data_IF_508875024913
#
_entry.id   IF_508875024913
#
_cell.length_a   1.000
_cell.length_b   1.000
_cell.length_c   1.000
_cell.angle_alpha   90.00
_cell.angle_beta   90.00
_cell.angle_gamma   90.00
#
_symmetry.space_group_name_H-M   'P 1'
#
loop_
_entity.id
_entity.type
_entity.pdbx_description
1 polymer ?
#
# COMPACT_ATOMS: atom_id res chain seq x y z
N UNK A 1 -8.52 5.20 -14.79
CA UNK A 1 -8.08 6.39 -14.22
C UNK A 1 -6.65 5.89 -14.15
N UNK A 2 -5.55 6.49 -14.48
CA UNK A 2 -4.01 6.27 -14.53
C UNK A 2 -3.79 6.80 -14.19
N UNK A 3 -3.42 5.91 -12.61
CA UNK A 3 -3.20 6.13 -10.90
C UNK A 3 -1.30 6.52 -11.69
N UNK A 4 -0.67 7.55 -10.52
CA UNK A 4 0.78 7.67 -11.01
C UNK A 4 1.51 6.64 -10.06
N UNK A 5 2.30 6.36 -9.95
CA UNK A 5 3.40 5.24 -8.95
C UNK A 5 3.91 6.05 -8.33
N UNK A 6 3.68 5.11 -6.85
CA UNK A 6 4.31 5.80 -5.24
C UNK A 6 3.37 4.95 -4.55
N UNK A 7 3.12 5.55 -3.41
CA UNK A 7 2.52 5.23 -1.67
C UNK A 7 1.23 6.28 -1.59
N UNK A 8 0.17 6.06 -1.31
CA UNK A 8 -1.00 6.80 -1.25
C UNK A 8 -0.89 6.33 0.30
N UNK A 9 -1.78 7.83 1.18
CA UNK A 9 -2.79 7.01 1.86
C UNK A 9 -4.16 6.72 1.51
N UNK A 10 -4.82 5.63 1.84
CA UNK A 10 -6.26 5.45 1.41
C UNK A 10 -7.18 4.98 2.77
N UNK A 11 -8.33 4.97 2.47
CA UNK A 11 -9.54 4.56 3.17
C UNK A 11 -9.55 3.02 2.78
N UNK A 12 -9.99 2.07 3.76
CA UNK A 12 -10.66 0.93 2.79
C UNK A 12 -11.72 0.01 3.83
N UNK A 13 -12.06 -0.33 3.25
CA UNK A 13 -13.91 -1.24 3.34
C UNK A 13 -13.76 -2.31 3.03
N UNK A 14 -14.28 -3.37 4.13
CA UNK A 14 -14.45 -4.70 3.96
C UNK A 14 -15.08 -5.27 4.98
N UNK A 15 -15.69 -6.23 4.87
CA UNK A 15 -17.13 -6.37 5.50
C UNK A 15 -18.34 -5.46 6.22
N UNK A 16 -18.46 -4.30 5.68
CA UNK A 16 -18.86 -3.14 6.01
C UNK A 16 -18.17 -2.31 6.78
N UNK A 17 -16.99 -2.60 7.21
CA UNK A 17 -16.01 -1.62 8.74
C UNK A 17 -15.17 -1.10 7.27
N UNK A 18 -14.71 0.39 8.30
CA UNK A 18 -13.78 0.73 7.45
C UNK A 18 -12.79 1.19 8.15
N UNK A 19 -11.44 1.14 7.53
CA UNK A 19 -9.92 1.21 7.85
C UNK A 19 -9.43 2.04 7.37
N UNK A 20 -8.17 2.65 7.51
CA UNK A 20 -6.84 3.25 7.37
C UNK A 20 -6.09 2.34 6.66
N UNK A 21 -5.72 2.91 5.43
CA UNK A 21 -4.53 1.89 4.86
C UNK A 21 -3.56 2.64 3.97
N UNK A 22 -2.46 2.20 3.55
CA UNK A 22 -1.26 2.70 2.56
C UNK A 22 -1.60 1.08 1.24
N UNK A 23 -1.90 2.70 -0.15
CA UNK A 23 -1.77 1.80 -0.87
C UNK A 23 -0.20 1.57 -1.66
N UNK A 24 0.34 0.66 -2.29
CA UNK A 24 1.34 0.65 -3.14
C UNK A 24 0.85 0.88 -4.58
N UNK A 25 1.15 1.44 -5.58
CA UNK A 25 0.93 1.51 -6.60
C UNK A 25 1.84 1.73 -7.55
N UNK A 26 2.80 0.44 -8.01
CA UNK A 26 3.92 0.58 -9.01
C UNK A 26 4.27 -0.62 -9.10
N UNK A 27 6.38 -0.09 -10.03
CA UNK A 27 6.56 -1.58 -10.07
C UNK A 27 7.92 -1.72 -8.70
N UNK A 28 7.49 -2.77 -8.57
CA UNK A 28 8.64 -3.52 -6.83
C UNK A 28 10.12 -3.27 -7.70
N UNK A 29 10.85 -2.41 -8.27
CA UNK A 29 12.06 -2.09 -9.18
C UNK A 29 12.99 -2.92 -8.00
N UNK A 30 13.16 -2.82 -6.43
CA UNK A 30 13.85 -3.68 -5.32
C UNK A 30 13.88 -5.12 -6.18
N UNK A 31 12.62 -5.42 -6.61
CA UNK A 31 12.56 -7.16 -6.65
C UNK A 31 12.62 -7.54 -7.78
N UNK A 32 12.90 -6.53 -9.03
CA UNK A 32 12.95 -6.93 -10.27
C UNK A 32 11.57 -7.28 -10.96
N UNK A 33 10.41 -6.87 -10.28
CA UNK A 33 9.06 -7.24 -10.95
C UNK A 33 8.62 -6.06 -11.90
N UNK A 34 8.60 -6.72 -13.05
CA UNK A 34 7.82 -6.36 -14.62
C UNK A 34 6.34 -5.58 -14.87
N UNK A 35 5.56 -6.01 -13.87
CA UNK A 35 4.37 -5.74 -13.48
C UNK A 35 4.25 -4.48 -12.62
N UNK A 36 3.33 -4.06 -13.05
CA UNK A 36 2.72 -2.26 -12.14
C UNK A 36 1.92 -3.64 -10.46
N UNK A 37 2.25 -3.69 -9.74
CA UNK A 37 0.70 -4.42 -9.10
C UNK A 37 0.20 -2.94 -7.57
N UNK A 38 -0.69 -3.44 -7.55
CA UNK A 38 -1.88 -2.13 -6.57
C UNK A 38 -1.81 -3.14 -5.34
N UNK A 39 -1.29 -2.86 -4.48
CA UNK A 39 -1.02 -3.23 -3.07
C UNK A 39 -1.66 -2.81 -2.18
N UNK A 40 -2.67 -3.12 -0.97
CA UNK A 40 -2.88 -2.55 0.11
C UNK A 40 -2.32 -3.32 1.07
N UNK A 41 -1.65 -2.52 2.09
CA UNK A 41 -2.00 -2.55 3.70
C UNK A 41 -2.87 -1.98 4.34
N UNK A 42 -3.74 -2.84 5.09
CA UNK A 42 -4.60 -2.34 5.75
C UNK A 42 -3.73 -2.20 7.27
N UNK A 43 -4.06 -1.05 7.66
CA UNK A 43 -3.42 -0.21 9.25
C UNK A 43 -4.51 -0.80 10.45
N UNK A 44 -4.77 -2.36 10.08
CA UNK A 44 -5.35 -2.59 11.40
C UNK A 44 -4.87 -4.62 11.80
N UNK A 45 -5.46 -5.04 12.48
CA UNK A 45 -4.80 -6.55 12.84
C UNK A 45 -6.31 -7.43 12.57
N UNK A 46 -6.03 -8.43 11.40
CA UNK A 46 -7.11 -9.26 11.40
C UNK A 46 -6.88 -10.76 11.76
N UNK A 47 -7.86 -11.31 12.79
CA UNK A 47 -7.96 -12.51 13.20
C UNK A 47 -7.86 -13.87 12.25
N UNK A 48 -8.39 -13.19 10.78
CA UNK A 48 -8.52 -14.20 10.18
C UNK A 48 -8.11 -13.64 8.62
N UNK A 49 -7.61 -14.71 7.63
CA UNK A 49 -7.73 -13.97 6.35
C UNK A 49 -8.44 -14.05 5.66
N UNK A 50 -8.95 -13.18 4.59
CA UNK A 50 -9.95 -12.91 3.84
C UNK A 50 -9.89 -13.13 2.30
N UNK A 51 -8.99 -14.18 2.13
CA UNK A 51 -8.63 -14.33 0.35
C UNK A 51 -9.87 -14.59 -0.60
N UNK A 52 -10.19 -13.99 -1.49
CA UNK A 52 -11.50 -14.11 -2.28
C UNK A 52 -12.44 -12.91 -1.97
N UNK A 53 -12.66 -12.28 -0.85
CA UNK A 53 -13.31 -11.18 -0.53
C UNK A 53 -13.14 -9.62 -1.27
N UNK A 54 -14.14 -9.00 -1.63
CA UNK A 54 -14.14 -7.43 -2.13
C UNK A 54 -13.93 -6.95 -1.54
N UNK A 55 -12.15 -5.92 -1.54
CA UNK A 55 -12.18 -4.98 -0.57
C UNK A 55 -11.94 -3.54 -1.67
N UNK A 56 -13.21 -2.81 -1.05
CA UNK A 56 -12.88 -1.37 -1.46
C UNK A 56 -11.77 -0.69 -1.12
N UNK A 57 -11.37 -0.13 -2.28
CA UNK A 57 -10.08 1.36 -1.80
C UNK A 57 -10.53 2.19 -2.44
N UNK A 58 -9.98 3.46 -1.22
CA UNK A 58 -10.57 4.70 -1.79
C UNK A 58 -9.16 5.69 -1.30
N UNK A 59 -8.50 5.63 -2.82
CA UNK A 59 -7.31 6.72 -2.41
C UNK A 59 -7.72 8.24 -2.22
N UNK A 60 -6.57 8.49 -0.89
CA UNK A 60 -6.84 9.90 -0.56
C UNK A 60 -6.06 10.72 -0.64
N UNK A 61 -4.52 10.47 -0.79
CA UNK A 61 -3.69 11.41 -0.82
C UNK A 61 -2.14 10.46 -1.03
N UNK A 62 -1.46 11.25 -2.41
CA UNK A 62 0.33 10.31 -2.74
C UNK A 62 0.85 10.97 -1.59
N UNK A 63 1.40 10.31 -1.11
CA UNK A 63 2.53 10.72 -0.03
C UNK A 63 4.01 10.72 -0.23
N UNK A 64 4.36 9.37 -1.42
CA UNK A 64 5.88 9.68 -2.39
C UNK A 64 5.35 8.91 -3.48
N UNK A 65 6.69 9.29 -4.52
CA UNK A 65 6.68 9.09 -5.51
C UNK A 65 7.24 7.20 -5.16
N UNK A 66 7.09 6.17 -6.32
CA UNK A 66 8.09 5.39 -6.28
C UNK A 66 9.74 4.98 -6.31
N UNK A 67 10.28 4.54 -5.39
CA UNK A 67 11.71 4.77 -5.10
C UNK A 67 12.15 2.87 -4.76
N UNK A 68 13.32 2.96 -5.62
CA UNK A 68 14.28 1.87 -5.37
C UNK A 68 15.28 1.69 -4.35
N UNK A 69 15.27 0.75 -3.03
CA UNK A 69 15.93 1.35 -2.15
C UNK A 69 16.84 0.51 -2.77
N UNK A 70 17.88 0.75 -1.85
CA UNK A 70 19.57 0.34 -1.89
C UNK A 70 19.59 -1.37 -1.00
N UNK A 71 18.89 -1.53 -0.20
CA UNK A 71 18.79 -2.42 0.47
C UNK A 71 17.70 -2.78 1.70
N UNK A 72 17.34 -3.69 2.23
CA UNK A 72 16.32 -4.28 2.49
C UNK A 72 15.80 -3.26 4.57
N UNK A 73 16.76 -3.12 4.78
CA UNK A 73 16.83 -2.16 5.93
C UNK A 73 16.21 -0.53 5.77
N UNK A 74 16.51 0.14 4.59
CA UNK A 74 16.06 1.21 4.56
C UNK A 74 14.36 1.47 3.77
N UNK A 75 14.13 0.14 2.92
CA UNK A 75 12.70 0.03 2.62
C UNK A 75 11.88 -0.37 4.18
N UNK A 76 12.50 -1.30 4.83
CA UNK A 76 11.43 -1.51 6.08
C UNK A 76 11.39 0.58 6.60
N UNK A 77 12.41 0.38 6.95
CA UNK A 77 12.35 1.45 8.21
C UNK A 77 11.71 2.77 6.98
N UNK A 78 11.43 2.59 5.83
CA UNK A 78 10.45 3.90 5.06
C UNK A 78 9.19 3.24 5.06
N UNK A 79 8.44 2.44 5.12
CA UNK A 79 7.34 1.32 5.22
C UNK A 79 6.91 1.64 6.77
N UNK A 80 8.10 1.78 7.86
CA UNK A 80 7.60 2.37 9.36
C UNK A 80 7.08 3.95 9.44
N UNK A 81 8.19 4.67 8.02
CA UNK A 81 7.72 6.08 8.62
C UNK A 81 6.01 6.17 7.79
N UNK A 82 6.08 5.80 6.33
CA UNK A 82 5.01 5.74 5.79
C UNK A 82 3.62 5.34 6.39
N UNK A 83 3.99 4.12 7.44
CA UNK A 83 2.82 3.86 8.43
C UNK A 83 2.13 4.94 9.33
N UNK A 84 2.80 5.72 9.87
CA UNK A 84 3.39 6.68 10.79
C UNK A 84 2.36 7.95 10.01
N UNK A 85 2.37 8.49 9.42
CA UNK A 85 1.56 9.26 7.90
C UNK A 85 0.45 9.14 7.76
N UNK A 86 0.13 7.64 7.96
CA UNK A 86 -1.43 7.24 7.58
C UNK A 86 -2.67 7.42 8.46
#
# INVERSE_FOLDING_TARGET
EKFEEGVYIAKCQIFQQQYHAIVFIGKAQTFGHEHKTFETHILHEFDKEFYGEILNVQLIKKIRDNKKFPNIEELIQRLETDKQIA
#
